data_IF_928104336272
#
_entry.id   IF_928104336272
#
_cell.length_a   1.000
_cell.length_b   1.000
_cell.length_c   1.000
_cell.angle_alpha   90.00
_cell.angle_beta   90.00
_cell.angle_gamma   90.00
#
_symmetry.space_group_name_H-M   'P 1'
#
loop_
_entity.id
_entity.type
_entity.pdbx_description
1 polymer ?
#
# COMPACT_ATOMS: atom_id res chain seq x y z
N UNK A 1 11.75 -10.98 13.40
CA UNK A 1 10.37 -11.36 12.31
C UNK A 1 11.41 -11.11 11.10
N UNK A 2 11.56 -11.72 10.06
CA UNK A 2 12.19 -11.85 9.51
C UNK A 2 11.36 -12.07 8.01
N UNK A 3 12.16 -12.31 6.93
CA UNK A 3 11.55 -12.36 5.91
C UNK A 3 11.27 -14.05 5.47
N UNK A 4 11.53 -14.72 6.49
CA UNK A 4 11.28 -15.93 6.49
C UNK A 4 9.77 -16.45 7.04
N UNK A 5 9.32 -15.29 8.01
CA UNK A 5 7.80 -15.07 8.60
C UNK A 5 6.68 -15.19 7.36
N UNK A 6 7.18 -14.38 6.54
CA UNK A 6 6.10 -13.74 5.35
C UNK A 6 5.08 -14.73 4.80
N UNK A 7 3.95 -14.95 4.99
CA UNK A 7 3.17 -15.28 4.12
C UNK A 7 2.91 -14.94 2.95
N UNK A 8 3.65 -15.67 1.82
CA UNK A 8 3.47 -15.37 0.08
C UNK A 8 2.46 -15.12 -0.48
N UNK A 9 1.30 -15.96 0.56
CA UNK A 9 -0.10 -16.29 -0.40
C UNK A 9 -1.31 -15.57 0.55
N UNK A 10 -0.71 -14.73 1.56
CA UNK A 10 -1.73 -13.58 2.65
C UNK A 10 -2.21 -12.87 1.77
N UNK A 11 -3.66 -12.80 1.71
CA UNK A 11 -4.37 -11.54 1.00
C UNK A 11 -3.72 -9.92 1.11
N UNK A 12 -3.87 -9.46 2.43
CA UNK A 12 -3.30 -8.22 2.34
C UNK A 12 -1.65 -8.22 1.95
N UNK A 13 -0.93 -8.77 1.65
CA UNK A 13 0.24 -8.40 0.53
C UNK A 13 0.08 -7.87 -0.63
N UNK A 14 -1.24 -8.94 -0.70
CA UNK A 14 -1.50 -8.29 -2.57
C UNK A 14 -2.20 -6.66 -2.00
N UNK A 15 -3.34 -7.46 -1.14
CA UNK A 15 -3.94 -5.43 -1.40
C UNK A 15 -3.17 -4.35 -1.08
N UNK A 16 -1.83 -4.31 -0.27
CA UNK A 16 -0.68 -3.33 -0.20
C UNK A 16 -0.31 -3.24 -0.98
N UNK A 17 0.70 -4.01 -2.27
CA UNK A 17 0.78 -4.17 -3.09
C UNK A 17 -0.02 -3.36 -4.32
N UNK A 18 -1.38 -3.35 -4.39
CA UNK A 18 -2.34 -2.77 -5.34
C UNK A 18 -2.53 -1.42 -5.07
N UNK A 19 -2.98 -1.58 -3.55
CA UNK A 19 -3.11 -0.11 -2.66
C UNK A 19 -2.27 1.02 -3.42
N UNK A 20 -0.86 1.33 -3.41
CA UNK A 20 0.52 1.45 -3.67
C UNK A 20 0.50 1.64 -5.21
N UNK A 21 -0.29 1.41 -6.13
CA UNK A 21 0.37 1.30 -7.87
C UNK A 21 -0.87 1.93 -8.46
N UNK A 22 -2.05 1.60 -7.93
CA UNK A 22 -3.60 1.70 -8.40
C UNK A 22 -4.20 2.83 -7.45
N UNK A 23 -3.87 4.13 -8.27
CA UNK A 23 -5.09 5.11 -7.39
C UNK A 23 -6.51 4.64 -7.73
N UNK A 24 -7.41 4.23 -8.38
CA UNK A 24 -8.57 3.97 -8.35
C UNK A 24 -9.02 2.58 -7.20
N UNK A 25 -8.15 1.91 -6.91
CA UNK A 25 -7.79 0.84 -5.52
C UNK A 25 -7.48 1.40 -4.53
N UNK A 26 -6.62 2.57 -4.62
CA UNK A 26 -6.26 3.55 -3.24
C UNK A 26 -7.87 4.36 -2.71
N UNK A 27 -8.34 5.10 -4.22
CA UNK A 27 -10.01 5.97 -3.31
C UNK A 27 -10.66 4.96 -3.09
N UNK A 28 -10.91 3.29 -3.78
CA UNK A 28 -11.87 2.91 -3.04
C UNK A 28 -11.58 2.46 -1.62
N UNK A 29 -10.26 2.03 -1.48
CA UNK A 29 -9.99 1.83 0.03
C UNK A 29 -10.40 3.17 0.99
N UNK A 30 -10.38 4.02 0.83
CA UNK A 30 -10.37 5.55 1.48
C UNK A 30 -11.47 5.84 1.70
N UNK A 31 -12.50 5.55 0.34
CA UNK A 31 -13.83 5.63 0.65
C UNK A 31 -14.83 4.42 1.45
N UNK A 32 -14.04 3.09 1.10
CA UNK A 32 -14.85 2.04 1.86
C UNK A 32 -13.84 1.18 1.89
N UNK A 33 -13.09 0.96 3.03
CA UNK A 33 -12.26 -0.11 3.39
C UNK A 33 -12.86 -1.63 3.25
N UNK A 34 -14.51 -1.56 3.66
CA UNK A 34 -14.40 -3.22 3.87
C UNK A 34 -14.56 -3.50 2.35
N UNK A 35 -15.87 -2.62 1.35
CA UNK A 35 -15.51 -3.17 -0.03
C UNK A 35 -14.11 -3.51 -0.36
N UNK A 36 -12.54 -3.38 0.08
CA UNK A 36 -11.41 -3.20 -0.31
C UNK A 36 -11.06 -4.23 0.22
N UNK A 37 -11.60 -4.67 1.57
CA UNK A 37 -11.04 -6.02 2.40
C UNK A 37 -11.87 -7.32 1.42
N UNK A 38 -13.04 -7.15 0.93
CA UNK A 38 -13.44 -8.19 0.41
C UNK A 38 -13.59 -8.11 -1.13
N UNK A 39 -12.86 -6.90 -1.90
CA UNK A 39 -12.49 -7.33 -3.03
C UNK A 39 -10.95 -8.29 -2.77
N UNK A 40 -10.25 -8.02 -1.83
CA UNK A 40 -9.22 -9.06 -2.16
C UNK A 40 -9.28 -10.16 -1.12
N UNK A 41 -10.18 -10.38 -0.56
CA UNK A 41 -10.70 -11.95 0.43
C UNK A 41 -10.03 -12.14 1.54
N UNK A 42 -9.84 -10.89 2.45
CA UNK A 42 -8.98 -11.19 3.77
C UNK A 42 -10.16 -12.13 4.34
N UNK A 43 -9.25 -12.68 5.24
CA UNK A 43 -10.16 -13.20 6.19
C UNK A 43 -10.66 -12.33 7.35
N UNK A 44 -10.98 -12.91 8.45
CA UNK A 44 -12.15 -12.10 9.37
C UNK A 44 -10.64 -11.40 9.94
N UNK A 45 -9.61 -12.43 10.67
CA UNK A 45 -8.62 -12.15 11.30
C UNK A 45 -7.89 -11.22 10.55
N UNK A 46 -7.13 -10.73 9.22
CA UNK A 46 -7.07 -10.01 8.72
C UNK A 46 -7.78 -8.60 8.82
N UNK A 47 -8.98 -8.59 8.23
CA UNK A 47 -10.11 -7.63 8.17
C UNK A 47 -10.01 -7.01 9.95
N UNK A 48 -10.01 -7.24 10.79
CA UNK A 48 -9.93 -6.91 12.46
C UNK A 48 -8.82 -5.95 12.44
N UNK A 49 -7.32 -6.92 11.78
CA UNK A 49 -6.51 -5.89 12.01
C UNK A 49 -6.11 -4.80 11.30
N UNK A 50 -6.74 -5.00 9.98
CA UNK A 50 -7.07 -3.44 9.09
C UNK A 50 -7.61 -2.38 9.77
N UNK A 51 -8.91 -2.73 10.71
CA UNK A 51 -9.70 -1.64 10.77
C UNK A 51 -8.89 -1.43 12.26
N UNK A 52 -8.56 -2.28 13.26
CA UNK A 52 -7.57 -1.12 13.87
C UNK A 52 -6.48 -0.55 13.57
N UNK A 53 -5.96 -0.81 12.42
CA UNK A 53 -4.60 -0.87 12.01
C UNK A 53 -3.59 -1.58 13.12
N UNK A 54 -3.63 -2.50 13.44
CA UNK A 54 -2.92 -3.62 14.05
C UNK A 54 -1.62 -4.19 13.07
N UNK A 55 -0.62 -3.69 13.25
CA UNK A 55 0.72 -3.79 12.34
C UNK A 55 1.16 -5.20 13.04
N UNK A 56 1.03 -5.43 14.18
CA UNK A 56 1.60 -6.76 15.14
C UNK A 56 0.78 -7.86 14.66
N UNK A 57 -0.66 -8.16 14.82
CA UNK A 57 -1.44 -8.89 14.47
C UNK A 57 -1.20 -9.23 12.51
N UNK A 58 -1.02 -7.90 11.64
CA UNK A 58 -0.44 -8.33 10.58
C UNK A 58 0.74 -8.91 10.03
N UNK A 59 1.58 -8.25 11.09
CA UNK A 59 3.16 -9.22 11.15
C UNK A 59 3.06 -10.39 11.29
N UNK A 60 2.42 -10.65 12.73
CA UNK A 60 2.52 -12.16 12.62
C UNK A 60 1.56 -13.26 11.66
N UNK A 61 0.25 -12.47 10.88
CA UNK A 61 -0.20 -13.11 10.27
C UNK A 61 0.70 -13.43 8.54
N UNK A 62 2.06 -12.67 8.73
CA UNK A 62 2.89 -13.33 7.42
C UNK A 62 2.59 -11.73 6.21
N UNK A 63 1.98 -10.70 6.77
CA UNK A 63 2.37 -9.48 6.09
C UNK A 63 4.06 -9.54 5.86
N UNK A 64 4.58 -8.99 4.49
CA UNK A 64 5.39 -8.93 4.03
C UNK A 64 6.31 -7.40 5.07
N UNK A 65 7.21 -7.33 5.86
CA UNK A 65 7.87 -6.60 6.38
C UNK A 65 8.34 -5.08 5.54
N UNK A 66 8.47 -4.79 4.50
CA UNK A 66 8.68 -3.78 3.99
C UNK A 66 6.79 -3.32 4.02
N UNK A 67 5.79 -3.92 3.57
CA UNK A 67 4.54 -3.35 3.69
C UNK A 67 4.16 -2.66 4.99
N UNK A 68 4.55 -2.94 6.54
CA UNK A 68 3.72 -2.50 7.33
C UNK A 68 3.75 -1.04 7.60
N UNK A 69 5.34 -0.42 6.93
CA UNK A 69 5.51 0.77 7.00
C UNK A 69 4.73 1.50 6.30
N UNK A 70 4.28 0.83 5.06
CA UNK A 70 3.11 1.14 4.20
C UNK A 70 1.83 1.13 4.90
N UNK A 71 1.24 0.46 5.65
CA UNK A 71 0.10 0.32 5.59
C UNK A 71 -0.08 1.50 6.73
N UNK A 72 0.55 1.68 7.62
CA UNK A 72 0.31 3.13 8.41
C UNK A 72 0.41 4.39 7.24
N UNK A 73 0.85 4.86 6.62
CA UNK A 73 1.32 5.65 5.29
C UNK A 73 0.02 5.72 4.46
N UNK A 74 -0.92 4.21 4.23
CA UNK A 74 -2.27 4.78 3.89
C UNK A 74 -3.49 4.90 4.38
N UNK A 75 -3.53 4.70 5.77
CA UNK A 75 -4.49 5.84 6.71
C UNK A 75 -3.93 7.19 6.79
N UNK A 76 -2.63 7.62 7.22
CA UNK A 76 -2.53 8.97 7.26
C UNK A 76 -2.85 10.19 5.81
N UNK A 77 -2.68 9.18 4.86
CA UNK A 77 -2.71 9.85 3.91
C UNK A 77 -1.55 10.13 3.23
N UNK A 78 -1.71 9.88 2.07
CA UNK A 78 -0.12 9.85 1.08
C UNK A 78 0.23 11.87 1.03
N UNK A 79 -0.35 12.37 2.14
CA UNK A 79 0.50 14.26 2.31
C UNK A 79 2.32 14.03 2.02
N UNK A 80 2.81 12.85 2.07
CA UNK A 80 4.11 13.07 1.87
C UNK A 80 4.36 11.36 0.62
N UNK A 81 3.62 11.47 -0.37
CA UNK A 81 3.61 10.79 -1.41
C UNK A 81 3.10 10.89 -2.68
N UNK A 82 2.71 12.48 -3.09
CA UNK A 82 2.62 12.76 -4.09
C UNK A 82 3.72 12.17 -4.83
N UNK A 83 3.87 12.15 -6.19
CA UNK A 83 5.19 12.11 -7.31
C UNK A 83 5.37 12.99 -7.69
N UNK A 84 5.18 13.92 -6.21
CA UNK A 84 6.35 15.49 -6.31
C UNK A 84 6.82 15.75 -5.55
N UNK A 85 7.51 14.47 -4.64
CA UNK A 85 8.37 14.18 -3.59
C UNK A 85 9.85 14.41 -4.54
N UNK A 86 10.83 14.97 -3.91
CA UNK A 86 11.95 15.20 -4.69
C UNK A 86 12.84 13.70 -4.88
N UNK A 87 12.34 12.75 -4.06
CA UNK A 87 12.47 11.37 -4.79
C UNK A 87 12.12 10.93 -5.88
N UNK A 88 10.46 11.15 -6.05
CA UNK A 88 10.16 10.44 -7.10
C UNK A 88 10.81 11.72 -8.44
N UNK A 89 11.31 12.87 -7.76
CA UNK A 89 11.82 13.55 -9.17
C UNK A 89 12.83 13.16 -9.58
N UNK A 90 14.15 12.90 -8.71
CA UNK A 90 15.48 12.37 -8.76
C UNK A 90 15.32 11.65 -9.37
N UNK A 91 14.43 10.25 -9.01
CA UNK A 91 14.66 8.91 -9.84
C UNK A 91 13.50 9.40 -11.16
N UNK A 92 12.62 10.12 -11.56
CA UNK A 92 12.30 10.12 -13.07
C UNK A 92 13.81 10.66 -13.38
N UNK A 93 14.89 11.58 -13.41
CA UNK A 93 15.96 12.79 -13.78
C UNK A 93 16.75 11.65 -14.08
N UNK A 94 16.97 10.86 -12.84
CA UNK A 94 18.07 9.62 -12.91
C UNK A 94 17.78 8.45 -14.31
N UNK A 95 16.64 8.35 -14.56
CA UNK A 95 15.83 7.03 -15.25
C UNK A 95 15.68 7.65 -16.61
N UNK A 96 15.56 9.10 -17.10
CA UNK A 96 15.06 9.87 -18.12
C UNK A 96 13.91 9.53 -18.85
N UNK A 97 12.68 8.89 -18.18
CA UNK A 97 11.63 9.46 -18.26
C UNK A 97 11.26 10.76 -18.62
N UNK A 98 11.10 11.31 -19.71
CA UNK A 98 10.52 12.74 -19.94
C UNK A 98 8.92 12.67 -19.86
N UNK A 99 8.77 13.87 -18.81
CA UNK A 99 8.02 14.25 -18.81
C UNK A 99 7.44 15.03 -19.82
N UNK A 100 6.92 14.53 -20.63
CA UNK A 100 6.12 15.36 -21.98
C UNK A 100 4.98 15.77 -21.66
N UNK A 101 4.56 17.17 -20.92
CA UNK A 101 4.01 17.82 -21.34
C UNK A 101 4.14 19.49 -20.64
N UNK A 102 4.09 20.21 -21.83
CA UNK A 102 3.70 21.64 -22.09
C UNK A 102 4.14 22.32 -23.44
N UNK A 103 3.06 21.81 -24.43
CA UNK A 103 3.46 22.49 -25.60
C UNK A 103 1.59 23.41 -25.55
N UNK A 104 2.53 24.64 -25.10
CA UNK A 104 1.18 25.77 -25.72
C UNK A 104 2.07 26.91 -25.62
#
# INVERSE_FOLDING_TARGET
MGIRDTDRTLPSNRMVFELRRDPEAYDLFRRDLEASMARFKLSDEEKQAWREVDLATLARLGLHPYFLPQVSRLFKGGGYNHNDSEAARLYAEKMKIASGAAAR
#
